data_IF_188407142516
#
_entry.id   IF_188407142516
#
_cell.length_a   1.000
_cell.length_b   1.000
_cell.length_c   1.000
_cell.angle_alpha   90.00
_cell.angle_beta   90.00
_cell.angle_gamma   90.00
#
_symmetry.space_group_name_H-M   'P 1'
#
loop_
_entity.id
_entity.type
_entity.pdbx_description
1 polymer ?
#
# COMPACT_ATOMS: atom_id res chain seq x y z
N UNK A 1 -9.69 -5.27 -9.88
CA UNK A 1 -9.43 -5.73 -8.25
C UNK A 1 -8.10 -4.41 -7.54
N UNK A 2 -9.09 -4.08 -6.68
CA UNK A 2 -7.61 -2.50 -6.33
C UNK A 2 -6.53 -3.56 -5.34
N UNK A 3 -5.02 -3.03 -5.80
CA UNK A 3 -3.45 -3.58 -5.58
C UNK A 3 -3.82 -3.09 -4.10
N UNK A 4 -3.41 -4.37 -3.18
CA UNK A 4 -3.00 -4.33 -1.86
C UNK A 4 -2.46 -3.18 -1.30
N UNK A 5 -1.53 -2.34 -2.38
CA UNK A 5 -1.38 -0.99 -1.89
C UNK A 5 -1.85 0.20 -1.90
N UNK A 6 -3.22 0.18 -2.35
CA UNK A 6 -4.36 1.15 -2.45
C UNK A 6 -5.13 0.85 -1.02
N UNK A 7 -5.24 -0.58 -1.24
CA UNK A 7 -6.56 -1.08 -0.15
C UNK A 7 -5.63 -0.48 1.73
N UNK A 8 -4.40 -0.89 1.31
CA UNK A 8 -3.42 0.04 2.66
C UNK A 8 -3.33 1.14 2.71
N UNK A 9 -3.40 1.81 1.69
CA UNK A 9 -3.50 3.11 1.95
C UNK A 9 -4.58 3.83 1.94
N UNK A 10 -5.90 3.22 2.07
CA UNK A 10 -7.05 3.59 2.34
C UNK A 10 -7.26 3.61 3.60
N UNK A 11 -6.81 2.24 3.77
CA UNK A 11 -7.35 1.93 5.62
C UNK A 11 -6.35 2.87 6.35
N UNK A 12 -5.24 2.83 6.52
CA UNK A 12 -4.11 4.07 6.75
C UNK A 12 -4.87 5.15 7.16
N UNK A 13 -5.09 5.71 5.56
CA UNK A 13 -5.86 7.00 5.59
C UNK A 13 -7.05 7.45 6.53
N UNK A 14 -7.82 6.83 6.57
CA UNK A 14 -8.99 6.45 7.33
C UNK A 14 -9.00 6.10 8.50
N UNK A 15 -8.02 5.64 8.83
CA UNK A 15 -7.60 5.28 10.49
C UNK A 15 -7.11 6.56 11.26
N UNK A 16 -5.77 7.29 10.15
CA UNK A 16 -5.49 8.13 10.58
C UNK A 16 -6.36 9.83 11.00
N UNK A 17 -7.58 10.01 10.35
CA UNK A 17 -8.67 10.58 9.63
C UNK A 17 -8.22 11.71 9.17
N UNK A 18 -7.42 11.29 7.88
CA UNK A 18 -7.02 12.35 7.24
C UNK A 18 -7.89 12.75 5.69
N UNK A 19 -8.56 11.97 5.58
CA UNK A 19 -9.27 11.75 4.32
C UNK A 19 -11.04 11.43 5.15
N UNK A 20 -12.10 11.34 4.69
CA UNK A 20 -13.57 10.58 5.14
C UNK A 20 -13.57 9.35 4.12
N UNK A 21 -14.18 8.50 4.50
CA UNK A 21 -14.29 7.38 4.14
C UNK A 21 -15.09 7.58 2.98
N UNK A 22 -16.09 8.18 2.26
CA UNK A 22 -16.63 8.84 1.17
C UNK A 22 -15.58 9.09 -0.15
N UNK A 23 -14.40 10.18 0.43
CA UNK A 23 -14.10 10.38 -0.52
C UNK A 23 -12.85 9.61 -0.79
N UNK A 24 -12.47 8.72 0.00
CA UNK A 24 -11.63 7.77 0.00
C UNK A 24 -12.27 6.27 -1.53
N UNK A 25 -13.26 6.28 -0.95
CA UNK A 25 -14.17 5.58 -2.08
C UNK A 25 -14.07 5.88 -3.44
N UNK A 26 -14.33 7.41 -3.28
CA UNK A 26 -14.36 8.36 -4.71
C UNK A 26 -12.98 8.22 -5.45
N UNK A 27 -12.26 8.44 -4.43
CA UNK A 27 -10.85 8.78 -4.83
C UNK A 27 -10.20 7.13 -5.57
N UNK A 28 -10.60 5.98 -5.10
CA UNK A 28 -10.40 4.55 -5.76
C UNK A 28 -10.92 4.66 -6.72
N UNK A 29 -12.32 4.65 -6.88
CA UNK A 29 -12.89 4.68 -8.24
C UNK A 29 -12.18 5.66 -9.35
N UNK A 30 -12.04 6.87 -8.73
CA UNK A 30 -11.38 7.83 -10.09
C UNK A 30 -9.93 6.77 -10.78
N UNK A 31 -8.67 6.00 -9.41
CA UNK A 31 -7.69 6.37 -9.63
C UNK A 31 -7.72 4.85 -10.36
N UNK A 32 -8.62 4.18 -10.39
CA UNK A 32 -8.97 2.71 -11.12
C UNK A 32 -9.16 3.10 -12.43
N UNK A 33 -10.43 4.19 -12.48
CA UNK A 33 -10.54 4.73 -13.84
C UNK A 33 -9.32 5.52 -14.81
N UNK A 34 -8.72 5.64 -13.90
CA UNK A 34 -7.34 6.59 -14.95
C UNK A 34 -6.27 5.71 -14.80
N UNK A 35 -6.48 4.61 -14.28
CA UNK A 35 -5.04 3.20 -14.23
C UNK A 35 -4.16 3.94 -13.50
N UNK A 36 -3.72 4.27 -12.56
CA UNK A 36 -2.51 5.39 -11.77
C UNK A 36 -3.36 4.31 -9.95
N UNK A 37 -1.90 4.97 -9.09
CA UNK A 37 -2.12 4.16 -7.51
C UNK A 37 -3.41 5.35 -7.08
N UNK A 38 -4.06 5.16 -5.85
CA UNK A 38 -4.63 6.08 -4.96
C UNK A 38 -3.36 6.82 -4.67
N UNK A 39 -2.48 6.63 -4.16
CA UNK A 39 -1.26 7.56 -3.38
C UNK A 39 -0.94 8.30 -4.51
N UNK A 40 -1.24 8.19 -6.20
CA UNK A 40 -0.53 8.92 -7.03
C UNK A 40 -1.58 10.20 -7.39
N UNK A 41 -3.34 9.62 -7.46
CA UNK A 41 -3.98 10.67 -7.36
C UNK A 41 -3.75 11.38 -6.37
N UNK A 42 -4.02 10.97 -4.41
CA UNK A 42 -3.95 11.66 -3.81
C UNK A 42 -3.05 12.94 -4.02
N UNK A 43 -1.83 12.65 -4.14
CA UNK A 43 -0.93 13.58 -4.29
C UNK A 43 -0.73 14.48 -5.43
N UNK A 44 -1.70 14.10 -6.80
CA UNK A 44 -2.00 14.93 -7.78
C UNK A 44 -2.86 16.15 -7.38
N UNK A 45 -3.99 15.30 -6.57
CA UNK A 45 -5.54 16.53 -6.22
C UNK A 45 -4.74 17.52 -5.22
N UNK A 46 -3.67 17.30 -4.36
CA UNK A 46 -3.05 18.12 -3.48
C UNK A 46 -4.23 18.15 -2.11
N UNK A 47 -4.77 17.30 -2.06
CA UNK A 47 -5.71 17.16 -0.72
C UNK A 47 -5.57 16.85 0.38
N UNK A 48 -3.63 16.33 0.11
CA UNK A 48 -2.93 16.01 1.73
C UNK A 48 -1.55 16.90 1.17
N UNK A 49 -0.81 17.25 1.92
CA UNK A 49 -0.15 17.81 1.87
C UNK A 49 1.22 16.52 2.00
N UNK A 50 2.77 17.01 1.45
CA UNK A 50 3.49 15.87 1.26
C UNK A 50 3.87 15.19 2.18
N UNK A 51 3.58 15.38 3.69
CA UNK A 51 4.19 14.98 4.55
C UNK A 51 3.24 14.08 5.61
N UNK A 52 2.29 14.25 5.15
CA UNK A 52 0.82 13.63 5.53
C UNK A 52 0.68 12.15 4.43
N UNK A 53 0.93 12.71 3.42
CA UNK A 53 1.41 11.28 2.41
C UNK A 53 2.21 10.59 2.67
N UNK A 54 4.00 11.04 3.70
CA UNK A 54 4.63 10.27 4.04
C UNK A 54 4.37 9.60 5.22
N UNK A 55 3.63 10.27 6.18
CA UNK A 55 3.47 9.45 7.03
C UNK A 55 2.40 8.16 7.01
N UNK A 56 1.31 8.08 6.07
CA UNK A 56 0.38 7.21 5.55
C UNK A 56 1.64 6.18 4.72
N UNK A 57 2.58 6.29 3.47
CA UNK A 57 3.09 5.79 3.54
C UNK A 57 4.04 4.84 4.09
N UNK A 58 4.77 5.57 5.11
CA UNK A 58 5.64 4.62 6.43
C UNK A 58 4.91 3.70 7.00
N UNK A 59 3.60 4.38 7.83
CA UNK A 59 3.03 2.75 8.03
C UNK A 59 2.81 1.85 6.88
N UNK A 60 2.40 1.84 6.06
CA UNK A 60 1.94 1.15 5.01
C UNK A 60 3.16 -0.14 4.55
N UNK A 61 4.18 0.69 4.73
CA UNK A 61 5.73 0.16 4.31
C UNK A 61 6.14 -1.35 5.69
N UNK A 62 5.48 -0.57 6.88
CA UNK A 62 5.12 -1.67 8.12
C UNK A 62 4.54 -2.95 7.92
N UNK A 63 3.46 -2.50 6.77
CA UNK A 63 2.71 -3.90 6.82
C UNK A 63 2.98 -4.98 5.20
N UNK A 64 4.15 -4.15 4.45
CA UNK A 64 4.74 -4.82 3.60
C UNK A 64 5.60 -6.19 3.86
N UNK A 65 5.52 -7.18 2.11
CA UNK A 65 6.09 -8.57 2.61
C UNK A 65 6.24 -8.59 1.77
N UNK A 66 7.44 -9.15 0.85
CA UNK A 66 8.35 -9.51 -0.27
C UNK A 66 8.00 -10.22 -0.62
N UNK A 67 7.22 -11.14 -1.67
CA UNK A 67 7.58 -12.03 -2.42
C UNK A 67 8.75 -12.79 -2.60
N UNK A 68 9.10 -14.04 -2.07
CA UNK A 68 10.28 -14.87 -2.35
C UNK A 68 10.57 -15.04 -3.81
N UNK A 69 9.60 -15.35 -4.75
CA UNK A 69 9.86 -14.88 -6.21
C UNK A 69 10.05 -13.65 -6.74
N UNK A 70 8.97 -12.78 -7.02
CA UNK A 70 9.48 -11.57 -7.74
C UNK A 70 9.97 -10.47 -7.55
N UNK A 71 10.34 -11.09 -5.88
CA UNK A 71 10.91 -9.90 -5.11
C UNK A 71 10.13 -8.63 -4.58
N UNK A 72 8.99 -8.28 -5.21
CA UNK A 72 7.75 -7.54 -5.14
C UNK A 72 6.82 -7.32 -3.88
N UNK A 73 6.65 -6.17 -3.42
CA UNK A 73 5.72 -5.80 -2.00
C UNK A 73 4.63 -6.46 -2.69
N UNK A 74 3.78 -7.37 -1.15
CA UNK A 74 2.66 -7.47 -1.45
C UNK A 74 1.72 -6.77 0.36
N UNK A 75 1.26 -5.63 0.67
CA UNK A 75 0.88 -5.11 1.90
C UNK A 75 -0.18 -6.08 2.45
N UNK A 76 -0.11 -6.86 3.89
CA UNK A 76 -0.88 -7.45 4.89
C UNK A 76 -2.28 -5.97 5.15
N UNK A 77 -3.45 -6.90 5.05
CA UNK A 77 -4.10 -5.99 5.41
C UNK A 77 -4.68 -6.33 6.87
N UNK A 78 -5.37 -5.65 7.54
CA UNK A 78 -5.55 -5.58 9.52
C UNK A 78 -6.37 -7.68 9.30
N UNK A 79 -6.08 -7.99 10.52
CA UNK A 79 -6.24 -9.77 10.06
C UNK A 79 -5.42 -10.51 9.48
N UNK A 80 -4.45 -10.34 8.17
CA UNK A 80 -4.10 -11.23 8.20
C UNK A 80 -2.78 -11.18 8.48
N UNK A 81 -2.28 -12.27 7.91
CA UNK A 81 -0.90 -13.05 8.49
C UNK A 81 0.00 -13.07 7.12
N UNK A 82 1.40 -13.32 7.28
CA UNK A 82 2.09 -13.40 5.99
C UNK A 82 1.97 -14.75 4.98
N UNK A 83 1.83 -15.90 5.99
CA UNK A 83 1.38 -16.83 5.76
C UNK A 83 0.51 -17.76 5.07
N UNK A 84 -0.38 -16.33 5.03
CA UNK A 84 -1.86 -16.74 4.30
C UNK A 84 -1.94 -15.99 3.30
N UNK A 85 -1.23 -15.62 2.69
CA UNK A 85 -1.34 -14.22 1.63
C UNK A 85 -0.52 -14.58 0.86
N UNK A 86 -1.21 -14.96 -0.31
CA UNK A 86 -0.41 -15.13 -1.53
C UNK A 86 0.42 -13.60 -2.10
N UNK A 87 1.61 -13.83 -2.72
CA UNK A 87 1.91 -12.91 -3.81
C UNK A 87 0.90 -11.89 -4.78
N UNK A 88 0.33 -10.93 -4.45
CA UNK A 88 -0.50 -10.45 -5.57
C UNK A 88 -0.64 -10.10 -6.67
N UNK A 89 0.99 -10.47 -7.27
CA UNK A 89 1.84 -10.15 -8.12
C UNK A 89 2.12 -11.66 -9.19
N UNK A 90 2.28 -12.52 -8.77
CA UNK A 90 2.87 -14.11 -8.90
C UNK A 90 2.39 -15.15 -8.06
N UNK A 91 1.52 -15.04 -7.18
CA UNK A 91 0.85 -15.96 -6.35
C UNK A 91 2.07 -17.22 -5.38
N UNK A 92 2.94 -16.31 -5.96
CA UNK A 92 3.85 -17.47 -4.60
C UNK A 92 3.93 -16.59 -3.34
N UNK A 93 4.37 -18.03 -2.42
CA UNK A 93 4.89 -17.32 -1.31
C UNK A 93 5.76 -16.16 -0.58
N UNK A 94 4.88 -15.42 0.40
CA UNK A 94 5.57 -14.38 0.81
C UNK A 94 7.19 -14.63 2.40
N UNK A 95 7.99 -14.11 2.11
CA UNK A 95 9.01 -14.26 2.70
C UNK A 95 8.76 -13.57 4.47
N UNK A 96 8.96 -14.21 5.30
CA UNK A 96 9.01 -13.70 6.71
C UNK A 96 9.92 -12.02 6.87
N UNK A 97 9.86 -11.49 7.33
CA UNK A 97 10.09 -10.36 7.75
C UNK A 97 9.53 -9.11 6.91
N UNK A 98 9.32 -7.82 7.45
CA UNK A 98 8.99 -5.94 7.36
C UNK A 98 9.92 -6.37 5.64
N UNK A 99 10.02 -6.35 4.96
CA UNK A 99 9.89 -6.10 3.24
C UNK A 99 9.24 -4.87 2.75
N UNK A 100 10.57 -3.54 3.18
CA UNK A 100 9.85 -2.68 2.27
C UNK A 100 10.86 -1.46 2.25
N UNK A 101 12.19 -2.06 3.12
CA UNK A 101 13.53 -1.21 2.74
C UNK A 101 14.06 -1.60 1.34
N UNK A 102 14.65 -0.47 0.64
CA UNK A 102 15.81 -0.89 -0.49
C UNK A 102 16.50 -2.08 -0.07
N UNK A 103 16.92 -2.79 -0.58
CA UNK A 103 18.30 -3.61 -0.65
C UNK A 103 19.30 -2.99 0.18
N UNK A 104 19.70 -3.23 1.29
CA UNK A 104 21.21 -2.49 1.78
C UNK A 104 21.89 -3.15 0.87
N UNK A 105 22.94 -2.29 0.43
CA UNK A 105 23.54 -2.39 -0.63
C UNK A 105 24.65 -3.11 0.09
N UNK A 106 25.08 -4.20 0.93
CA UNK A 106 26.39 -4.53 1.22
C UNK A 106 27.38 -3.97 0.54
N UNK A 107 28.29 -2.82 1.26
CA UNK A 107 30.05 -2.41 0.47
C UNK A 107 30.31 -3.17 1.38
#
# INVERSE_FOLDING_TARGET
MPRSADIAFRIIALQKGLLSKERLNEAMREADARGISLEALVAQSGELPPDQIERILRTRRRHGRNCSQCLQATYLLPGQRWEDVPCEHCGAPMVAGAGSGPPRRRR
#
